data_IF_849885925116
#
_entry.id   IF_849885925116
#
_cell.length_a   1.000
_cell.length_b   1.000
_cell.length_c   1.000
_cell.angle_alpha   90.00
_cell.angle_beta   90.00
_cell.angle_gamma   90.00
#
_symmetry.space_group_name_H-M   'P 1'
#
loop_
_entity.id
_entity.type
_entity.pdbx_description
1 polymer ?
#
# COMPACT_ATOMS: atom_id res chain seq x y z
N UNK A 1 4.61 -9.10 -4.60
CA UNK A 1 5.77 -9.01 -3.86
C UNK A 1 7.01 -7.98 -4.87
N UNK A 2 7.31 -8.04 -5.68
CA UNK A 2 8.58 -7.21 -6.75
C UNK A 2 7.61 -6.00 -6.63
N UNK A 3 6.42 -5.66 -7.35
CA UNK A 3 5.85 -4.40 -7.38
C UNK A 3 5.86 -3.74 -6.15
N UNK A 4 5.24 -4.01 -5.06
CA UNK A 4 5.45 -3.05 -3.96
C UNK A 4 6.91 -3.32 -3.22
N UNK A 5 7.53 -4.08 -3.45
CA UNK A 5 9.01 -3.44 -3.11
C UNK A 5 9.80 -2.72 -4.09
N UNK A 6 9.74 -2.82 -5.17
CA UNK A 6 10.01 -1.44 -6.46
C UNK A 6 9.71 0.00 -5.81
N UNK A 7 7.93 -0.27 -5.56
CA UNK A 7 7.43 1.15 -5.13
C UNK A 7 8.06 1.38 -3.75
N UNK A 8 8.24 0.60 -2.67
CA UNK A 8 8.81 1.24 -1.39
C UNK A 8 10.29 1.43 -1.27
N UNK A 9 11.02 0.88 -2.36
CA UNK A 9 12.91 1.29 -2.42
C UNK A 9 12.90 2.36 -3.34
N UNK A 10 12.03 3.13 -3.74
CA UNK A 10 12.09 4.43 -4.78
C UNK A 10 11.38 5.07 -3.74
N UNK A 11 10.14 5.32 -2.83
CA UNK A 11 9.99 5.86 -1.93
C UNK A 11 10.73 6.40 -0.72
N UNK A 12 11.45 5.49 -0.32
CA UNK A 12 12.42 5.43 0.64
C UNK A 12 13.82 6.40 0.35
N UNK A 13 14.11 6.85 -1.11
CA UNK A 13 15.01 7.30 -1.32
C UNK A 13 14.24 8.80 -2.31
N UNK A 14 12.94 9.05 -1.57
CA UNK A 14 12.27 10.86 -1.76
C UNK A 14 12.02 10.31 -3.31
N UNK A 15 11.62 9.18 -3.71
CA UNK A 15 11.25 9.40 -5.49
C UNK A 15 9.68 10.11 -5.82
N UNK A 16 9.45 10.36 -6.20
CA UNK A 16 8.01 11.18 -6.59
C UNK A 16 7.34 10.05 -6.93
N UNK A 17 5.81 10.61 -6.51
CA UNK A 17 4.69 9.72 -6.59
C UNK A 17 4.43 8.89 -7.83
N UNK A 18 5.01 9.59 -8.96
CA UNK A 18 5.06 9.06 -10.51
C UNK A 18 5.86 7.92 -10.65
N UNK A 19 7.47 7.95 -10.18
CA UNK A 19 8.40 7.39 -9.89
C UNK A 19 8.08 6.15 -9.28
N UNK A 20 7.35 6.51 -8.06
CA UNK A 20 7.02 5.11 -7.22
C UNK A 20 6.38 4.16 -7.93
N UNK A 21 5.07 4.92 -8.56
CA UNK A 21 3.70 4.09 -9.45
C UNK A 21 4.41 3.55 -11.08
N UNK A 22 5.31 4.23 -11.50
CA UNK A 22 6.45 3.10 -12.70
C UNK A 22 7.21 2.67 -12.25
N UNK A 23 7.73 2.47 -11.10
CA UNK A 23 8.63 1.73 -10.91
C UNK A 23 7.51 0.01 -10.51
N UNK A 24 6.61 0.32 -9.71
CA UNK A 24 5.63 -0.84 -9.30
C UNK A 24 5.45 -1.67 -10.52
N UNK A 25 5.00 -0.65 -11.32
CA UNK A 25 4.15 -1.24 -12.93
C UNK A 25 5.44 -1.53 -13.80
N UNK A 26 6.61 -1.27 -14.00
CA UNK A 26 8.43 -1.77 -14.57
C UNK A 26 8.82 -3.61 -13.77
N UNK A 27 8.23 -3.59 -12.34
CA UNK A 27 8.52 -4.83 -12.22
C UNK A 27 7.41 -5.93 -12.60
N UNK A 28 6.10 -5.76 -12.82
CA UNK A 28 5.23 -6.85 -13.02
C UNK A 28 4.97 -7.37 -14.85
N UNK A 29 5.53 -8.65 -14.81
CA UNK A 29 5.41 -8.57 -16.07
C UNK A 29 4.02 -8.13 -16.84
N UNK A 30 4.10 -7.59 -18.22
CA UNK A 30 2.70 -7.27 -19.23
C UNK A 30 2.10 -8.52 -19.18
N UNK A 31 2.71 -9.88 -19.83
CA UNK A 31 1.48 -10.94 -19.87
C UNK A 31 0.61 -11.61 -18.69
N UNK A 32 1.37 -10.61 -17.46
CA UNK A 32 0.07 -11.34 -16.36
C UNK A 32 -0.66 -10.98 -15.94
N UNK A 33 -1.33 -11.87 -15.01
CA UNK A 33 -2.98 -11.44 -14.84
C UNK A 33 -2.60 -10.66 -13.97
N UNK A 34 -2.08 -10.19 -12.67
CA UNK A 34 -1.62 -9.01 -11.92
C UNK A 34 -1.61 -7.68 -12.74
N UNK A 35 -0.71 -7.30 -13.89
CA UNK A 35 -0.74 -6.18 -15.28
C UNK A 35 -1.92 -6.29 -15.72
N UNK A 36 -2.53 -7.13 -16.42
CA UNK A 36 -3.89 -7.03 -16.44
C UNK A 36 -5.13 -6.26 -15.56
N UNK A 37 -5.04 -7.09 -14.62
CA UNK A 37 -6.38 -6.30 -13.51
C UNK A 37 -5.86 -4.77 -13.15
N UNK A 38 -4.76 -4.65 -13.22
CA UNK A 38 -3.84 -3.52 -12.46
C UNK A 38 -4.04 -2.13 -13.74
N UNK A 39 -4.27 -2.93 -14.81
CA UNK A 39 -4.48 -1.74 -16.00
C UNK A 39 -6.05 -1.55 -16.05
N UNK A 40 -6.87 -2.71 -15.79
CA UNK A 40 -8.13 -2.28 -16.26
C UNK A 40 -8.60 -1.63 -15.01
N UNK A 41 -8.16 -1.99 -13.90
CA UNK A 41 -8.88 -1.13 -12.84
C UNK A 41 -8.56 0.59 -12.82
N UNK A 42 -6.91 1.11 -12.96
CA UNK A 42 -6.37 1.94 -13.56
C UNK A 42 -7.74 2.81 -14.56
N UNK A 43 -7.80 1.89 -15.58
CA UNK A 43 -8.85 2.42 -16.99
C UNK A 43 -10.27 2.90 -16.08
N UNK A 44 -10.54 2.31 -15.52
CA UNK A 44 -11.97 2.27 -15.00
C UNK A 44 -12.07 3.27 -14.06
N UNK A 45 -10.70 3.63 -13.05
CA UNK A 45 -10.90 5.09 -12.36
C UNK A 45 -10.40 6.16 -13.07
N UNK A 46 -9.74 5.94 -13.81
CA UNK A 46 -9.41 7.22 -14.85
C UNK A 46 -10.72 7.64 -15.41
N UNK A 47 -11.43 6.79 -16.16
CA UNK A 47 -12.82 7.00 -16.78
C UNK A 47 -13.89 7.64 -15.96
N UNK A 48 -13.88 6.99 -14.58
CA UNK A 48 -15.01 7.84 -13.40
C UNK A 48 -14.20 9.00 -13.03
N UNK A 49 -13.26 8.78 -12.74
CA UNK A 49 -12.37 10.45 -12.32
C UNK A 49 -12.71 10.66 -10.83
N UNK A 50 -13.69 9.34 -10.06
CA UNK A 50 -12.92 9.36 -8.73
C UNK A 50 -12.90 7.84 -8.19
N UNK A 51 -12.86 7.54 -7.10
CA UNK A 51 -12.52 6.00 -6.52
C UNK A 51 -14.17 6.13 -5.98
N UNK A 52 -14.88 6.89 -5.37
CA UNK A 52 -16.46 7.04 -4.61
C UNK A 52 -17.17 6.01 -6.24
N UNK A 53 -16.79 6.75 -7.09
CA UNK A 53 -17.85 6.25 -8.47
C UNK A 53 -17.36 5.27 -9.29
N UNK A 54 -15.72 4.82 -8.93
CA UNK A 54 -15.46 3.68 -9.88
C UNK A 54 -15.20 2.76 -8.77
N UNK A 55 -16.01 2.89 -7.45
CA UNK A 55 -15.24 1.45 -6.53
C UNK A 55 -16.35 0.27 -6.65
N UNK A 56 -17.58 0.36 -6.98
CA UNK A 56 -18.50 -0.58 -7.40
C UNK A 56 -17.79 -1.43 -8.69
N UNK A 57 -17.37 -0.95 -9.51
CA UNK A 57 -17.20 -1.62 -11.26
C UNK A 57 -16.20 -2.12 -11.11
N UNK A 58 -14.66 -0.94 -9.92
CA UNK A 58 -13.69 -2.16 -9.96
C UNK A 58 -13.53 -3.16 -8.57
N UNK A 59 -14.48 -3.28 -7.86
CA UNK A 59 -14.94 -4.01 -6.89
C UNK A 59 -15.00 -5.40 -7.68
N UNK A 60 -16.65 -5.25 -8.78
CA UNK A 60 -16.62 -6.42 -9.61
C UNK A 60 -15.83 -6.57 -10.51
N UNK A 61 -14.84 -6.07 -11.62
CA UNK A 61 -14.04 -6.02 -12.07
C UNK A 61 -13.01 -7.14 -11.23
N UNK A 62 -12.17 -7.05 -10.36
CA UNK A 62 -11.26 -7.70 -9.25
C UNK A 62 -11.98 -8.69 -8.59
N UNK A 63 -12.86 -8.58 -9.05
CA UNK A 63 -13.47 -9.84 -7.71
C UNK A 63 -12.49 -11.03 -7.94
N UNK A 64 -12.26 -11.90 -7.24
CA UNK A 64 -12.13 -13.21 -7.23
C UNK A 64 -13.09 -13.91 -6.27
N UNK A 65 -13.01 -15.49 -6.55
CA UNK A 65 -13.29 -15.91 -5.53
C UNK A 65 -12.86 -16.41 -3.80
N UNK A 66 -11.60 -16.06 -3.98
CA UNK A 66 -10.45 -16.22 -2.84
C UNK A 66 -10.06 -14.30 -2.82
N UNK A 67 -10.75 -14.28 -1.70
CA UNK A 67 -10.55 -12.62 -1.51
C UNK A 67 -9.12 -11.72 -1.09
N UNK A 68 -8.07 -12.65 -0.91
CA UNK A 68 -6.72 -12.39 -0.73
C UNK A 68 -6.19 -13.25 -1.78
N UNK A 69 -6.35 -12.56 -3.00
CA UNK A 69 -5.94 -12.96 -4.05
C UNK A 69 -4.59 -12.08 -4.59
N UNK A 70 -3.45 -12.10 -4.70
CA UNK A 70 -2.47 -11.33 -5.05
C UNK A 70 -3.25 -10.36 -6.60
N UNK A 71 -3.87 -11.50 -7.68
CA UNK A 71 -4.79 -10.61 -8.69
C UNK A 71 -5.77 -9.29 -8.11
N UNK A 72 -6.21 -9.27 -7.03
CA UNK A 72 -7.19 -8.75 -6.95
C UNK A 72 -6.81 -7.66 -5.45
N UNK A 73 -6.07 -8.19 -4.69
CA UNK A 73 -5.73 -7.16 -2.89
C UNK A 73 -4.88 -5.93 -3.34
N UNK A 74 -3.49 -6.55 -4.80
CA UNK A 74 -2.41 -5.67 -5.28
C UNK A 74 -3.21 -4.39 -5.91
N UNK A 75 -3.85 -4.73 -7.08
CA UNK A 75 -4.48 -3.56 -8.13
C UNK A 75 -5.85 -2.89 -6.88
N UNK A 76 -6.62 -3.29 -6.02
CA UNK A 76 -7.14 -2.70 -5.25
C UNK A 76 -6.16 -1.46 -3.74
N UNK A 77 -5.14 -1.81 -3.78
CA UNK A 77 -4.11 -1.25 -2.89
C UNK A 77 -3.49 -0.54 -3.93
N UNK A 78 -3.46 -0.37 -4.85
CA UNK A 78 -2.98 0.76 -6.04
C UNK A 78 -3.72 1.32 -6.80
N UNK A 79 -4.91 1.06 -6.85
CA UNK A 79 -6.11 2.03 -7.08
C UNK A 79 -6.54 3.02 -5.94
N UNK A 80 -6.28 2.61 -4.61
CA UNK A 80 -6.41 3.20 -3.30
C UNK A 80 -5.33 4.50 -3.55
N UNK A 81 -4.17 4.41 -3.53
CA UNK A 81 -3.12 4.84 -3.78
C UNK A 81 -2.89 6.00 -5.01
N UNK A 82 -3.13 5.48 -6.53
CA UNK A 82 -3.71 6.51 -6.80
C UNK A 82 -4.85 7.88 -6.82
N UNK A 83 -5.41 7.42 -6.25
CA UNK A 83 -6.71 7.94 -5.79
C UNK A 83 -6.81 8.88 -4.70
N UNK A 84 -5.18 8.84 -3.82
CA UNK A 84 -5.48 9.48 -2.45
C UNK A 84 -4.26 11.39 -3.11
N UNK A 85 -3.80 10.82 -4.40
CA UNK A 85 -3.01 11.95 -4.80
C UNK A 85 -2.11 12.01 -3.80
N UNK A 86 -1.74 11.25 -3.62
CA UNK A 86 -0.25 11.63 -2.39
C UNK A 86 -0.61 12.39 -1.33
N UNK A 87 -2.02 11.59 -0.64
CA UNK A 87 -2.13 12.17 0.63
C UNK A 87 -2.28 10.71 1.79
N UNK A 88 -1.29 10.80 3.19
CA UNK A 88 -0.75 9.42 3.53
C UNK A 88 -2.54 8.95 4.07
N UNK A 89 -2.82 10.09 4.90
CA UNK A 89 -4.16 9.77 5.49
C UNK A 89 -5.54 9.33 4.83
N UNK A 90 -5.48 9.59 3.44
CA UNK A 90 -6.34 9.72 2.33
C UNK A 90 -5.85 8.73 2.24
N UNK A 91 -4.97 7.97 2.11
CA UNK A 91 -4.47 6.53 0.81
C UNK A 91 -4.60 5.59 2.05
N UNK A 92 -4.48 5.62 3.25
CA UNK A 92 -4.82 4.37 4.40
C UNK A 92 -6.22 4.34 4.23
N UNK A 93 -6.82 5.26 4.38
CA UNK A 93 -8.28 5.00 4.43
C UNK A 93 -9.05 4.48 3.28
N UNK A 94 -8.64 5.25 2.13
CA UNK A 94 -9.02 4.48 1.38
C UNK A 94 -8.95 2.73 1.07
N UNK A 95 -7.61 2.65 1.19
CA UNK A 95 -7.37 1.13 1.31
C UNK A 95 -8.03 0.35 2.31
N UNK A 96 -8.18 0.61 3.65
CA UNK A 96 -8.90 0.70 4.87
C UNK A 96 -10.53 -0.03 5.06
N UNK A 97 -11.36 0.94 3.37
CA UNK A 97 -12.10 0.87 3.31
C UNK A 97 -12.77 0.35 2.28
N UNK A 98 -11.59 0.22 1.25
CA UNK A 98 -11.89 -0.62 0.33
C UNK A 98 -12.77 -1.86 0.32
N UNK A 99 -12.60 -2.64 1.44
CA UNK A 99 -13.53 -4.09 1.56
C UNK A 99 -12.25 -5.19 1.08
N UNK A 100 -12.79 -6.50 1.22
CA UNK A 100 -12.66 -7.72 0.85
C UNK A 100 -11.33 -7.67 1.77
N UNK A 101 -10.23 -8.04 1.08
CA UNK A 101 -8.87 -8.26 1.57
C UNK A 101 -8.25 -6.86 2.55
N UNK A 102 -9.49 -6.18 3.07
CA UNK A 102 -8.60 -4.75 3.53
C UNK A 102 -7.50 -4.58 4.61
N UNK A 103 -7.15 -5.32 5.52
CA UNK A 103 -6.39 -5.26 6.15
C UNK A 103 -4.59 -5.41 5.30
N UNK A 104 -4.59 -6.39 3.90
CA UNK A 104 -3.30 -6.35 3.40
C UNK A 104 -3.37 -5.11 2.10
N UNK A 105 -4.73 -4.70 1.94
CA UNK A 105 -4.42 -3.88 1.08
C UNK A 105 -4.25 -2.11 1.90
N UNK A 106 -4.62 -1.75 2.92
CA UNK A 106 -4.42 -1.21 3.56
C UNK A 106 -3.09 -1.34 4.39
N UNK A 107 -2.20 -2.71 4.84
CA UNK A 107 -0.72 -2.70 5.03
C UNK A 107 0.31 -2.54 3.46
N UNK A 108 -0.64 -2.47 1.87
CA UNK A 108 0.15 -2.26 0.98
C UNK A 108 0.11 -0.27 0.48
N UNK A 109 -0.69 -0.04 0.79
CA UNK A 109 -0.62 1.51 0.69
C UNK A 109 -0.21 1.79 2.23
N UNK A 110 -0.05 1.73 3.10
CA UNK A 110 0.28 1.98 4.25
C UNK A 110 1.61 1.78 4.30
N UNK A 111 2.76 0.88 4.01
CA UNK A 111 3.85 0.80 3.50
C UNK A 111 4.63 1.44 2.35
N UNK A 112 3.96 1.98 1.25
CA UNK A 112 4.20 3.01 0.14
C UNK A 112 4.66 4.28 0.44
N UNK A 113 3.00 4.84 1.57
CA UNK A 113 3.14 6.01 1.61
C UNK A 113 3.71 6.36 3.03
N UNK A 114 4.08 5.27 3.92
CA UNK A 114 4.97 5.73 5.58
C UNK A 114 6.73 5.82 4.51
N UNK A 115 6.74 4.64 3.47
CA UNK A 115 8.16 4.80 3.27
C UNK A 115 8.50 6.32 2.25
N UNK A 116 7.46 6.85 1.94
CA UNK A 116 7.49 8.08 1.28
C UNK A 116 7.65 9.60 2.46
N UNK A 117 6.69 9.41 3.38
CA UNK A 117 6.44 10.23 4.27
C UNK A 117 6.85 10.23 5.40
N UNK A 118 7.44 9.30 6.09
CA UNK A 118 7.71 8.85 7.29
C UNK A 118 6.94 9.50 8.23
N UNK A 119 7.02 8.97 9.70
CA UNK A 119 6.31 9.31 10.28
C UNK A 119 5.93 10.59 10.72
N UNK A 120 6.50 11.78 10.32
CA UNK A 120 5.85 12.50 10.47
C UNK A 120 4.77 13.45 9.75
N UNK A 121 4.35 12.82 8.60
CA UNK A 121 3.01 12.78 7.95
C UNK A 121 1.93 11.81 8.62
N UNK A 122 1.90 11.12 9.38
CA UNK A 122 1.42 10.03 9.85
C UNK A 122 0.50 10.98 11.05
N UNK A 123 -1.10 11.06 11.23
CA UNK A 123 -1.52 11.19 12.61
C UNK A 123 -0.94 10.59 14.05
N UNK A 124 -0.71 11.61 14.31
CA UNK A 124 -0.28 11.31 16.14
C UNK A 124 -0.73 10.06 16.87
N UNK A 125 -1.91 10.11 16.56
CA UNK A 125 -2.75 9.31 17.62
C UNK A 125 -2.98 7.84 16.64
N UNK A 126 -2.19 7.66 15.59
CA UNK A 126 -2.50 6.46 14.88
C UNK A 126 -1.12 5.94 15.10
N UNK A 127 0.20 6.96 15.18
CA UNK A 127 1.60 6.12 15.72
C UNK A 127 1.85 5.47 17.01
N UNK A 128 1.11 6.14 17.81
CA UNK A 128 0.19 6.09 19.29
C UNK A 128 -0.06 4.55 19.72
N UNK A 129 -1.42 4.32 19.06
CA UNK A 129 -2.61 3.44 18.37
C UNK A 129 -1.11 2.13 18.70
N UNK A 130 -0.76 2.40 17.64
CA UNK A 130 -0.23 0.99 16.57
C UNK A 130 1.62 0.69 16.84
N UNK A 131 2.08 1.82 18.09
CA UNK A 131 3.60 1.85 17.97
C UNK A 131 3.87 0.09 18.63
N UNK A 132 3.18 0.02 19.76
CA UNK A 132 3.42 -1.49 20.05
C UNK A 132 2.10 -2.47 19.62
N UNK A 133 2.61 -3.90 19.06
CA UNK A 133 2.13 -4.77 18.21
C UNK A 133 1.30 -5.06 19.52
N UNK A 134 0.46 -6.61 19.43
CA UNK A 134 -0.54 -7.12 20.51
C UNK A 134 0.10 -8.14 20.51
N UNK A 135 0.75 -8.78 19.41
CA UNK A 135 1.13 -9.82 19.47
C UNK A 135 0.09 -11.03 18.94
N UNK A 136 -1.13 -10.46 18.49
CA UNK A 136 -2.29 -11.70 18.21
C UNK A 136 -1.75 -12.85 17.45
N UNK A 137 -1.35 -12.01 16.13
CA UNK A 137 -0.85 -12.90 15.47
C UNK A 137 0.43 -13.82 15.52
N UNK A 138 1.59 -13.06 16.07
CA UNK A 138 3.02 -13.54 15.90
C UNK A 138 3.30 -12.73 17.57
N UNK A 139 3.04 -14.39 18.59
CA UNK A 139 2.88 -13.60 20.17
C UNK A 139 4.36 -13.25 20.26
N UNK A 140 5.52 -13.35 19.85
CA UNK A 140 6.70 -13.15 20.37
C UNK A 140 6.98 -11.49 19.81
N UNK A 141 6.13 -11.17 19.11
CA UNK A 141 6.01 -9.19 19.01
C UNK A 141 5.55 -8.55 19.82
N UNK A 142 4.83 -9.23 20.87
CA UNK A 142 4.19 -8.79 21.61
C UNK A 142 4.83 -7.48 22.97
N UNK A 143 4.38 -5.81 22.41
CA UNK A 143 5.02 -5.22 23.33
C UNK A 143 6.73 -4.80 22.67
N UNK A 144 6.95 -5.14 21.68
CA UNK A 144 7.69 -4.87 21.14
C UNK A 144 7.71 -3.07 20.70
N UNK A 145 8.77 -2.18 20.79
CA UNK A 145 8.16 -0.99 19.97
C UNK A 145 8.74 -0.83 18.75
N UNK A 146 8.00 -0.54 17.78
CA UNK A 146 8.48 -0.84 16.35
C UNK A 146 9.04 0.44 15.97
N UNK A 147 9.25 1.68 16.73
CA UNK A 147 10.12 2.71 16.70
C UNK A 147 11.73 2.60 16.58
N UNK A 148 11.87 1.82 18.04
CA UNK A 148 13.14 1.14 18.43
C UNK A 148 13.69 0.23 17.14
N UNK A 149 12.50 -0.11 16.60
CA UNK A 149 13.12 -1.41 15.45
C UNK A 149 13.30 -0.68 14.40
N UNK A 150 13.14 0.43 14.03
CA UNK A 150 13.21 1.31 12.93
C UNK A 150 14.47 2.01 12.73
N UNK A 151 14.55 2.64 13.84
CA UNK A 151 16.31 3.14 14.42
C UNK A 151 16.85 2.10 14.17
N UNK A 152 16.88 1.13 14.76
CA UNK A 152 18.20 0.10 14.48
C UNK A 152 18.22 -0.43 13.22
N UNK A 153 17.11 -0.14 12.16
CA UNK A 153 17.50 -0.87 10.76
C UNK A 153 18.21 0.27 10.31
N UNK A 154 17.87 1.69 10.77
CA UNK A 154 18.63 3.01 10.05
C UNK A 154 19.82 2.98 10.32
N UNK A 155 20.23 2.72 11.86
CA UNK A 155 21.83 2.59 11.95
C UNK A 155 22.46 1.53 10.92
N UNK A 156 21.78 -0.43 11.01
CA UNK A 156 22.16 -0.58 10.22
C UNK A 156 22.62 0.01 8.88
N UNK A 157 21.77 0.30 8.29
CA UNK A 157 22.13 0.92 6.64
C UNK A 157 23.09 1.94 6.74
N UNK A 158 23.10 2.47 7.85
CA UNK A 158 24.19 4.29 7.44
C UNK A 158 25.88 3.65 7.78
N UNK A 159 25.56 2.67 8.66
CA UNK A 159 26.78 1.59 8.95
C UNK A 159 27.46 0.79 8.31
N UNK A 160 26.64 0.66 7.47
CA UNK A 160 27.21 -0.34 6.32
C UNK A 160 27.57 0.00 4.90
#
# INVERSE_FOLDING_TARGET
>A
AQAVAAAVAVAMVDGSFEEIMDAAWAAIPEDSWLYHNLKGAFEILDRKGSLLEAWMEIHDYLWTTQWATTAEAIPSAFVCLKACHDDFRKGVTLAGNFGRDADTIGAVAGVILGARYGASQMPAAWIEKTRYPSGTCLNFTKGIDIRDYAEKITDIILEG
#
